data_IF_236494357329
#
_entry.id   IF_236494357329
#
_cell.length_a   1.000
_cell.length_b   1.000
_cell.length_c   1.000
_cell.angle_alpha   90.00
_cell.angle_beta   90.00
_cell.angle_gamma   90.00
#
_symmetry.space_group_name_H-M   'P 1'
#
loop_
_entity.id
_entity.type
_entity.pdbx_description
1 polymer ?
#
# COMPACT_ATOMS: atom_id res chain seq x y z
N UNK A 1 11.93 7.30 17.30
CA UNK A 1 12.53 6.49 15.98
C UNK A 1 11.72 7.03 14.79
N UNK A 2 12.14 7.45 14.14
CA UNK A 2 11.30 7.66 12.50
C UNK A 2 11.30 6.11 11.95
N UNK A 3 10.50 5.60 11.68
CA UNK A 3 9.53 4.42 11.36
C UNK A 3 9.72 4.79 9.54
N UNK A 4 10.90 4.13 9.47
CA UNK A 4 10.73 4.12 7.33
C UNK A 4 9.68 3.91 6.77
N UNK A 5 9.42 4.46 5.70
CA UNK A 5 8.50 4.25 4.81
C UNK A 5 8.14 2.89 4.08
N UNK A 6 6.93 2.37 4.33
CA UNK A 6 7.30 0.83 4.01
C UNK A 6 5.87 0.87 2.81
N UNK A 7 6.72 0.17 1.54
CA UNK A 7 5.68 0.17 0.24
C UNK A 7 4.98 -1.52 0.04
N UNK A 8 4.05 -1.28 -0.04
CA UNK A 8 3.44 -2.43 0.18
C UNK A 8 2.92 -2.78 -1.33
N UNK A 9 2.66 -3.65 -2.17
CA UNK A 9 2.63 -4.19 -3.51
C UNK A 9 1.79 -5.27 -3.21
N UNK A 10 0.48 -5.05 -4.05
CA UNK A 10 -0.34 -6.05 -4.04
C UNK A 10 -0.31 -6.94 -5.71
N UNK A 11 0.67 -6.84 -6.14
CA UNK A 11 0.46 -6.86 -7.82
C UNK A 11 1.47 -8.32 -7.58
N UNK A 12 1.76 -9.77 -7.97
CA UNK A 12 2.20 -10.88 -8.39
C UNK A 12 2.37 -11.22 -9.23
N UNK A 13 3.58 -11.68 -9.76
CA UNK A 13 3.70 -12.78 -10.80
C UNK A 13 3.27 -13.94 -10.90
N UNK A 14 2.65 -14.42 -9.91
CA UNK A 14 2.16 -15.81 -9.46
C UNK A 14 0.58 -15.76 -9.95
N UNK A 15 0.25 -16.80 -11.06
CA UNK A 15 -0.94 -17.07 -11.48
C UNK A 15 -1.63 -17.33 -10.63
N UNK A 16 -3.10 -17.03 -10.82
CA UNK A 16 -4.21 -17.09 -9.89
C UNK A 16 -3.52 -16.46 -8.70
N UNK A 17 -2.63 -15.47 -8.02
CA UNK A 17 -2.77 -14.88 -6.88
C UNK A 17 -3.27 -13.77 -6.49
N UNK A 18 -4.70 -13.94 -5.34
CA UNK A 18 -5.58 -13.19 -5.11
C UNK A 18 -5.18 -12.51 -3.79
N UNK A 19 -4.18 -12.83 -2.88
CA UNK A 19 -3.71 -12.61 -1.82
C UNK A 19 -3.31 -11.06 -1.55
N UNK A 20 -3.49 -10.71 -1.11
CA UNK A 20 -2.73 -9.08 -0.75
C UNK A 20 -2.31 -8.71 0.33
N UNK A 21 -1.51 -7.91 0.75
CA UNK A 21 -0.75 -7.79 2.58
C UNK A 21 -1.36 -7.42 3.52
N UNK A 22 -2.46 -6.42 2.85
CA UNK A 22 -3.40 -5.95 3.88
C UNK A 22 -4.26 -5.82 2.82
N UNK A 23 -5.84 -6.48 3.61
CA UNK A 23 -7.28 -6.09 2.99
C UNK A 23 -7.43 -4.57 3.71
N UNK A 24 -7.73 -4.05 2.56
CA UNK A 24 -8.21 -2.31 2.60
C UNK A 24 -8.82 -1.51 3.70
N UNK A 25 -9.92 -2.82 4.27
CA UNK A 25 -10.62 -2.53 5.69
C UNK A 25 -10.07 -2.56 6.52
N UNK A 26 -9.06 -3.37 7.24
CA UNK A 26 -7.81 -3.24 8.26
C UNK A 26 -7.30 -2.03 7.98
N UNK A 27 -7.16 -1.31 7.39
CA UNK A 27 -6.40 0.02 7.45
C UNK A 27 -7.13 1.20 8.69
N UNK A 28 -8.48 0.78 8.94
CA UNK A 28 -8.38 1.46 10.00
C UNK A 28 -8.23 1.39 11.39
N UNK A 29 -7.72 -0.51 11.24
CA UNK A 29 -7.24 -1.19 13.12
C UNK A 29 -5.96 -0.41 12.89
N UNK A 30 -5.37 -0.15 11.96
CA UNK A 30 -3.65 0.34 12.24
C UNK A 30 -3.80 2.07 12.99
N UNK A 31 -2.88 2.18 13.85
CA UNK A 31 -2.66 3.27 14.30
C UNK A 31 -2.32 4.70 13.29
N UNK A 32 -2.74 6.24 13.27
CA UNK A 32 -2.87 6.83 12.11
C UNK A 32 -1.23 7.29 11.75
N UNK A 33 -0.49 7.43 12.74
CA UNK A 33 0.85 7.60 12.19
C UNK A 33 1.23 6.59 11.95
N UNK A 34 1.08 5.29 11.50
CA UNK A 34 1.74 4.29 10.86
C UNK A 34 1.26 3.71 9.29
N UNK A 35 -0.23 4.02 9.79
CA UNK A 35 -0.75 4.84 8.08
C UNK A 35 -0.02 5.58 7.56
N UNK A 36 -0.03 6.72 7.78
CA UNK A 36 0.75 7.34 6.95
C UNK A 36 2.27 7.41 6.59
N UNK A 37 2.48 5.94 6.77
CA UNK A 37 3.93 5.74 6.29
C UNK A 37 4.08 4.55 5.79
N UNK A 38 2.66 4.01 5.21
CA UNK A 38 2.55 2.83 4.29
C UNK A 38 2.14 3.54 2.91
N UNK A 39 2.90 3.17 2.08
CA UNK A 39 2.80 3.62 0.57
C UNK A 39 2.35 2.36 0.10
N UNK A 40 1.25 2.55 -0.80
CA UNK A 40 0.57 1.47 -1.68
C UNK A 40 0.30 1.51 -2.95
N UNK A 41 0.94 0.67 -3.81
CA UNK A 41 0.70 0.70 -5.33
C UNK A 41 -0.51 1.01 -6.27
N UNK A 42 -0.43 1.27 -6.64
CA UNK A 42 -1.70 2.36 -7.97
C UNK A 42 -2.16 0.73 -8.51
N UNK A 43 -3.83 0.82 -7.68
CA UNK A 43 -4.70 -0.25 -8.25
C UNK A 43 -4.41 -1.17 -6.93
N UNK A 44 -4.09 -1.14 -6.04
CA UNK A 44 -4.13 -1.72 -4.92
C UNK A 44 -5.50 -2.16 -4.50
N UNK A 45 -6.46 -0.99 -4.41
CA UNK A 45 -8.09 -1.64 -3.95
C UNK A 45 -8.84 -1.49 -4.99
N UNK A 46 -8.23 -2.45 -6.36
CA UNK A 46 -9.47 -2.36 -7.35
C UNK A 46 -9.99 -4.09 -7.42
N UNK A 47 -9.39 -4.92 -6.72
CA UNK A 47 -10.04 -6.33 -6.15
C UNK A 47 -11.47 -5.90 -5.50
N UNK A 48 -10.93 -5.11 -4.36
CA UNK A 48 -12.24 -4.98 -3.63
C UNK A 48 -13.51 -3.41 -4.12
N UNK A 49 -13.09 -3.30 -5.48
CA UNK A 49 -13.82 -1.86 -5.90
C UNK A 49 -13.87 -0.83 -4.67
N UNK A 50 -12.42 -0.07 -4.48
CA UNK A 50 -12.42 0.76 -3.55
C UNK A 50 -10.76 1.11 -4.70
N UNK A 51 -11.07 2.74 -4.53
CA UNK A 51 -10.31 3.80 -5.70
C UNK A 51 -9.27 4.43 -5.21
N UNK A 52 -8.57 4.54 -5.59
CA UNK A 52 -7.04 4.94 -5.14
C UNK A 52 -6.84 5.68 -3.82
N UNK A 53 -7.98 6.67 -4.59
CA UNK A 53 -8.00 8.13 -3.71
C UNK A 53 -8.40 8.08 -2.46
N UNK A 54 -9.21 6.81 -2.07
CA UNK A 54 -10.11 6.33 -1.13
C UNK A 54 -8.76 5.56 0.07
N UNK A 55 -7.81 5.01 -0.24
CA UNK A 55 -6.83 4.31 0.17
C UNK A 55 -5.82 5.85 0.47
N UNK A 56 -5.40 6.36 -0.82
CA UNK A 56 -4.26 7.65 -0.54
C UNK A 56 -4.85 8.68 0.85
N UNK A 57 -6.27 9.21 0.93
CA UNK A 57 -6.51 9.46 1.99
C UNK A 57 -6.38 8.86 3.70
N UNK A 58 -6.32 7.81 3.32
CA UNK A 58 -6.34 6.73 4.76
C UNK A 58 -4.63 6.34 5.47
N UNK A 59 -3.88 6.79 3.92
CA UNK A 59 -2.37 6.33 4.13
C UNK A 59 -1.30 7.42 3.87
N UNK A 60 -0.03 7.07 3.84
CA UNK A 60 1.05 7.82 3.26
C UNK A 60 0.61 7.84 1.43
N UNK A 61 -0.14 7.76 1.08
CA UNK A 61 -0.02 7.83 -0.70
C UNK A 61 -0.25 6.66 -1.28
N UNK A 62 -0.19 6.66 -3.00
CA UNK A 62 -0.39 5.76 -4.09
C UNK A 62 1.35 5.93 -4.63
N UNK A 63 1.96 5.16 -5.26
CA UNK A 63 2.91 4.66 -6.16
C UNK A 63 2.96 3.71 -7.28
N UNK A 64 3.67 3.79 -8.16
CA UNK A 64 3.83 2.64 -9.25
C UNK A 64 4.49 1.54 -8.11
N UNK A 65 4.63 0.69 -8.96
CA UNK A 65 5.31 -0.44 -8.46
C UNK A 65 6.91 -0.13 -8.89
N UNK A 66 7.31 0.29 -9.75
CA UNK A 66 8.62 1.16 -10.13
C UNK A 66 9.23 1.92 -8.94
N UNK A 67 8.30 3.02 -8.56
CA UNK A 67 8.33 4.12 -7.64
C UNK A 67 8.51 3.19 -6.38
N UNK A 68 7.66 2.61 -5.61
CA UNK A 68 7.99 2.05 -4.22
C UNK A 68 9.03 0.94 -4.40
N UNK A 69 9.57 -0.18 -4.91
CA UNK A 69 10.66 -0.89 -5.31
C UNK A 69 11.90 0.29 -5.77
N UNK A 70 11.99 0.92 -6.02
CA UNK A 70 13.13 2.45 -6.01
C UNK A 70 13.81 3.25 -5.03
N UNK A 71 12.45 3.70 -4.40
CA UNK A 71 12.18 4.64 -3.64
C UNK A 71 12.28 4.39 -2.31
N UNK A 72 11.85 3.01 -1.86
CA UNK A 72 11.38 2.41 -0.46
C UNK A 72 12.54 1.37 0.21
N UNK A 73 13.07 1.81 1.06
CA UNK A 73 14.27 1.05 1.68
C UNK A 73 15.72 1.12 0.84
N UNK A 74 15.34 2.10 0.07
CA UNK A 74 17.16 2.66 -0.08
C UNK A 74 17.51 3.43 1.01
N UNK A 75 18.30 3.43 2.03
CA UNK A 75 19.29 3.96 2.38
C UNK A 75 20.71 4.37 1.59
#
# INVERSE_FOLDING_TARGET
MDLLKIGIIGTSKKEDEKRVPIHPEHLYRLPGHIRKKLIFEKGYGKPFHIEDDEIAKQTGGMATRSEILSDIGTA
#
